data_IF_010975826052
#
_entry.id   IF_010975826052
#
_cell.length_a   1.000
_cell.length_b   1.000
_cell.length_c   1.000
_cell.angle_alpha   90.00
_cell.angle_beta   90.00
_cell.angle_gamma   90.00
#
_symmetry.space_group_name_H-M   'P 1'
#
loop_
_entity.id
_entity.type
_entity.pdbx_description
1 polymer ?
#
# COMPACT_ATOMS: atom_id res chain seq x y z
N UNK A 1 -0.72 4.99 23.14
CA UNK A 1 0.63 5.18 22.83
C UNK A 1 1.06 4.20 22.13
N UNK A 2 1.29 4.14 20.34
CA UNK A 2 1.67 3.04 19.66
C UNK A 2 3.15 2.66 19.62
N UNK A 3 3.45 1.17 19.46
CA UNK A 3 4.67 0.90 19.13
C UNK A 3 4.95 0.68 17.45
N UNK A 4 5.45 1.54 16.68
CA UNK A 4 5.81 1.39 15.72
C UNK A 4 7.65 1.13 15.59
N UNK A 5 8.16 -0.45 14.48
CA UNK A 5 9.05 -0.46 13.93
C UNK A 5 9.13 0.64 12.75
N UNK A 6 10.23 0.99 12.91
CA UNK A 6 10.59 1.87 11.39
C UNK A 6 11.73 1.05 10.66
N UNK A 7 11.60 0.66 9.94
CA UNK A 7 12.78 -0.22 8.51
C UNK A 7 13.25 1.18 7.70
N UNK A 8 14.24 1.94 7.48
CA UNK A 8 14.92 2.43 6.77
C UNK A 8 15.37 2.06 5.07
N UNK A 9 15.42 0.62 5.19
CA UNK A 9 16.12 -0.30 4.14
C UNK A 9 17.31 0.05 3.27
N UNK A 10 16.96 0.40 2.11
CA UNK A 10 18.35 0.36 1.00
C UNK A 10 17.80 1.52 -0.18
N UNK A 11 19.12 1.95 -0.60
CA UNK A 11 18.77 3.09 -1.64
C UNK A 11 18.31 4.07 -0.84
N UNK A 12 17.32 4.69 -1.45
CA UNK A 12 16.78 5.86 -1.40
C UNK A 12 16.14 5.42 -0.04
N UNK A 13 15.53 4.60 0.39
CA UNK A 13 14.71 4.00 2.26
C UNK A 13 15.17 4.94 2.83
N UNK A 14 16.16 5.16 3.79
CA UNK A 14 16.98 5.89 4.32
C UNK A 14 16.29 7.42 4.43
N UNK A 15 16.57 7.99 2.98
CA UNK A 15 16.23 9.67 2.83
C UNK A 15 14.54 9.89 3.22
N UNK A 16 13.83 9.13 2.46
CA UNK A 16 12.59 8.68 2.81
C UNK A 16 11.99 8.42 3.97
N UNK A 17 12.89 7.58 4.72
CA UNK A 17 11.99 7.04 6.03
C UNK A 17 12.24 7.97 6.91
N UNK A 18 13.80 8.92 7.14
CA UNK A 18 13.92 10.16 7.84
C UNK A 18 12.89 11.42 7.67
N UNK A 19 12.45 11.50 6.53
CA UNK A 19 11.13 12.46 5.51
C UNK A 19 9.75 12.45 6.56
N UNK A 20 9.24 10.68 6.90
CA UNK A 20 8.12 10.64 7.18
C UNK A 20 8.27 10.32 8.62
N UNK A 21 9.50 10.03 9.22
CA UNK A 21 10.37 10.50 11.16
C UNK A 21 9.66 11.61 11.80
N UNK A 22 9.80 12.64 10.41
CA UNK A 22 9.86 14.13 10.99
C UNK A 22 8.61 14.74 11.02
N UNK A 23 7.89 13.81 9.94
CA UNK A 23 6.17 14.02 9.89
C UNK A 23 5.85 13.37 11.30
N UNK A 24 5.73 12.14 11.45
CA UNK A 24 5.26 11.47 12.11
C UNK A 24 5.56 11.79 13.63
N UNK A 25 6.85 12.72 14.00
CA UNK A 25 7.45 12.93 15.00
C UNK A 25 6.19 14.35 15.70
N UNK A 26 6.08 15.59 14.51
CA UNK A 26 5.00 16.10 14.93
C UNK A 26 3.57 15.70 14.91
N UNK A 27 3.36 15.02 14.50
CA UNK A 27 1.96 14.26 14.51
C UNK A 27 1.72 13.66 16.39
N UNK A 28 3.22 13.32 16.61
CA UNK A 28 3.14 12.78 18.24
C UNK A 28 3.29 14.19 19.11
N UNK A 29 3.48 15.35 18.68
CA UNK A 29 3.43 16.31 19.35
C UNK A 29 2.52 17.62 19.16
N UNK A 30 2.00 17.35 18.13
CA UNK A 30 0.36 18.49 17.59
C UNK A 30 -0.36 17.60 17.88
N UNK A 31 -0.50 16.93 17.79
CA UNK A 31 -2.26 15.67 17.20
C UNK A 31 -2.42 14.39 18.23
N UNK A 32 -1.64 14.72 19.90
CA UNK A 32 -2.16 13.61 20.56
C UNK A 32 -1.90 12.43 20.31
N UNK A 33 -1.84 12.11 19.42
CA UNK A 33 -1.28 10.88 18.71
C UNK A 33 0.07 10.20 18.85
N UNK A 34 0.14 9.55 20.38
CA UNK A 34 1.85 9.21 20.60
C UNK A 34 2.48 8.04 20.51
N UNK A 35 3.14 8.28 19.10
CA UNK A 35 4.18 7.10 19.13
C UNK A 35 5.49 6.58 19.72
N UNK A 36 5.88 5.32 19.83
CA UNK A 36 7.58 5.00 20.21
C UNK A 36 7.64 4.68 18.78
N UNK A 37 8.79 4.88 18.65
CA UNK A 37 9.27 4.91 17.49
C UNK A 37 10.58 3.78 17.41
N UNK A 38 11.00 2.57 16.79
CA UNK A 38 11.98 1.66 16.94
C UNK A 38 12.76 1.54 15.42
N UNK A 39 13.74 2.04 15.17
CA UNK A 39 14.65 1.89 14.13
C UNK A 39 14.68 -0.05 14.24
N UNK A 40 14.58 -0.39 12.85
CA UNK A 40 14.96 -1.74 12.41
C UNK A 40 15.74 -2.32 11.77
N UNK A 41 16.40 -2.59 11.70
CA UNK A 41 17.53 -3.11 10.59
C UNK A 41 17.25 -3.85 9.60
N UNK A 42 16.74 -4.24 8.46
CA UNK A 42 17.11 -5.06 7.56
C UNK A 42 17.30 -4.80 6.17
N UNK A 43 17.53 -5.81 5.08
CA UNK A 43 17.65 -5.39 3.81
C UNK A 43 19.23 -5.44 3.54
N UNK A 44 19.27 -5.53 2.07
CA UNK A 44 20.78 -5.56 1.66
C UNK A 44 22.27 -5.31 2.46
N UNK A 45 21.92 -3.91 2.99
CA UNK A 45 23.02 -4.12 3.86
C UNK A 45 23.73 -4.64 5.23
N UNK A 46 22.43 -5.54 5.44
CA UNK A 46 22.75 -6.09 6.46
C UNK A 46 23.19 -7.51 5.80
N UNK A 47 22.64 -8.09 4.83
CA UNK A 47 23.38 -9.19 3.74
C UNK A 47 24.62 -8.57 3.27
N UNK A 48 25.31 -7.94 3.00
CA UNK A 48 26.30 -7.64 2.62
C UNK A 48 27.49 -7.84 3.72
N UNK A 49 26.94 -7.41 4.91
CA UNK A 49 28.04 -7.58 5.99
C UNK A 49 28.10 -8.95 6.66
N UNK A 50 27.10 -9.82 5.87
CA UNK A 50 26.91 -11.62 5.97
C UNK A 50 25.97 -11.74 6.73
N UNK A 51 25.37 -11.27 7.05
CA UNK A 51 23.85 -11.27 8.00
C UNK A 51 22.74 -11.94 7.06
N UNK A 52 22.20 -12.45 8.09
CA UNK A 52 20.59 -12.35 7.58
C UNK A 52 19.72 -11.08 6.99
N UNK A 53 19.17 -11.18 5.70
CA UNK A 53 18.09 -10.16 5.27
C UNK A 53 17.83 -9.51 6.46
N UNK A 54 16.78 -10.29 7.22
CA UNK A 54 16.01 -9.67 8.55
C UNK A 54 16.51 -10.55 9.54
N UNK A 55 17.55 -9.98 10.44
CA UNK A 55 17.98 -10.46 11.46
C UNK A 55 16.36 -11.29 12.58
N UNK A 56 17.09 -11.82 13.03
CA UNK A 56 16.12 -12.51 14.42
C UNK A 56 16.33 -11.64 15.65
N UNK A 57 16.94 -10.62 15.61
CA UNK A 57 16.52 -9.51 17.04
C UNK A 57 15.65 -8.29 16.17
N UNK A 58 15.90 -8.40 14.62
CA UNK A 58 14.83 -7.20 13.88
C UNK A 58 13.63 -7.81 13.90
N UNK A 59 13.23 -9.25 13.97
CA UNK A 59 11.87 -9.60 13.75
C UNK A 59 11.56 -9.74 15.17
N UNK A 60 12.21 -9.59 16.27
CA UNK A 60 11.72 -9.57 17.52
C UNK A 60 11.08 -8.48 17.75
N UNK A 61 11.66 -7.35 17.51
CA UNK A 61 11.71 -5.79 17.40
C UNK A 61 9.95 -5.81 16.29
N UNK A 62 9.73 -6.31 15.43
CA UNK A 62 8.73 -5.63 14.75
C UNK A 62 7.46 -6.53 15.51
N UNK A 63 7.97 -7.66 15.79
CA UNK A 63 6.89 -8.61 16.19
C UNK A 63 6.59 -8.01 17.59
N UNK A 64 7.02 -7.56 18.15
CA UNK A 64 6.50 -6.77 19.96
C UNK A 64 5.92 -5.32 19.69
N UNK A 65 6.19 -4.48 18.08
CA UNK A 65 5.31 -3.45 17.58
C UNK A 65 3.91 -3.82 17.25
N UNK A 66 3.01 -2.65 17.47
CA UNK A 66 1.20 -2.49 17.18
C UNK A 66 1.49 -2.46 15.21
N UNK A 67 2.85 -1.92 14.83
CA UNK A 67 2.63 -2.11 13.58
C UNK A 67 4.10 -1.56 12.83
N UNK A 68 4.45 -1.66 11.68
CA UNK A 68 5.57 -1.79 11.17
C UNK A 68 5.25 -0.59 9.45
N UNK A 69 6.37 0.37 9.99
CA UNK A 69 6.30 1.37 8.77
C UNK A 69 7.84 0.77 7.90
N UNK A 70 7.87 0.48 6.59
CA UNK A 70 8.87 -0.10 5.69
C UNK A 70 9.32 0.53 4.98
N UNK A 71 10.13 1.16 4.32
CA UNK A 71 10.86 1.72 3.37
C UNK A 71 11.07 0.95 2.17
N UNK A 72 11.83 1.04 1.09
CA UNK A 72 12.29 0.21 0.19
C UNK A 72 13.33 -0.92 0.45
N UNK A 73 12.93 -2.14 0.03
CA UNK A 73 14.18 -3.00 0.16
C UNK A 73 15.01 -3.02 -1.08
N UNK A 74 15.94 -3.53 -1.53
CA UNK A 74 17.14 -4.09 -2.39
C UNK A 74 16.42 -4.99 -2.81
N UNK A 75 17.44 -6.21 -3.46
CA UNK A 75 17.63 -7.44 -4.02
C UNK A 75 17.09 -8.12 -3.01
N UNK A 76 17.21 -8.46 -1.51
CA UNK A 76 16.94 -9.19 -0.53
C UNK A 76 15.36 -8.34 -0.02
N UNK A 77 14.49 -7.99 -0.79
CA UNK A 77 13.44 -7.84 -0.58
C UNK A 77 12.15 -8.97 -0.23
N UNK A 78 12.25 -9.74 -1.40
CA UNK A 78 11.79 -11.11 -0.86
C UNK A 78 11.84 -11.51 0.21
N UNK A 79 13.30 -12.13 0.84
CA UNK A 79 12.96 -12.43 1.79
C UNK A 79 12.88 -11.95 3.19
N UNK A 80 12.33 -10.82 3.01
CA UNK A 80 11.91 -9.62 4.28
C UNK A 80 10.32 -9.69 3.83
N UNK A 81 10.12 -9.09 2.91
CA UNK A 81 8.35 -8.81 3.26
C UNK A 81 7.66 -10.16 2.77
N UNK A 82 8.07 -11.18 2.07
CA UNK A 82 7.06 -12.20 1.69
C UNK A 82 7.31 -13.18 2.88
N UNK A 83 8.36 -12.96 3.66
CA UNK A 83 8.20 -13.56 5.31
C UNK A 83 7.45 -13.36 5.93
N UNK A 84 7.41 -11.74 5.77
CA UNK A 84 6.63 -10.80 7.26
C UNK A 84 5.00 -11.06 6.84
N UNK A 85 4.81 -10.65 5.55
CA UNK A 85 3.31 -11.45 5.07
C UNK A 85 2.63 -12.58 5.47
N UNK A 86 3.46 -13.23 5.73
CA UNK A 86 3.36 -14.73 5.67
C UNK A 86 2.97 -14.89 7.23
N UNK A 87 4.28 -14.91 7.96
CA UNK A 87 4.49 -14.88 9.37
C UNK A 87 3.13 -14.18 10.30
N UNK A 88 2.83 -12.79 9.75
CA UNK A 88 1.83 -12.09 9.85
C UNK A 88 0.50 -12.38 9.60
N UNK A 89 0.44 -13.06 8.53
CA UNK A 89 -1.22 -13.32 7.76
C UNK A 89 -1.23 -11.94 7.27
N UNK A 90 -0.45 -11.16 6.41
CA UNK A 90 -1.13 -9.84 6.14
C UNK A 90 -1.77 -9.87 4.59
N UNK A 91 -3.29 -10.12 4.68
CA UNK A 91 -3.80 -10.96 4.12
C UNK A 91 -4.64 -9.88 2.57
N UNK A 92 -4.78 -8.85 3.26
CA UNK A 92 -5.35 -7.73 2.42
C UNK A 92 -3.95 -6.70 2.27
N UNK A 93 -3.53 -6.39 0.57
CA UNK A 93 -2.73 -5.74 0.06
C UNK A 93 -3.58 -4.42 -0.21
N UNK A 94 -3.03 -3.18 -0.08
CA UNK A 94 -4.49 -1.89 0.01
C UNK A 94 -3.36 -0.94 -0.75
N UNK A 95 -3.51 -0.61 -2.19
CA UNK A 95 -3.22 0.04 -3.47
C UNK A 95 -4.40 1.14 -3.62
N UNK A 96 -4.46 2.36 -3.20
CA UNK A 96 -4.81 3.74 -3.45
C UNK A 96 -4.20 4.37 -4.80
N UNK A 97 -4.89 4.54 -5.74
CA UNK A 97 -4.35 5.57 -6.75
C UNK A 97 -5.52 6.84 -7.08
N UNK A 98 -4.84 7.46 -6.43
CA UNK A 98 -5.59 8.91 -6.52
C UNK A 98 -4.63 10.02 -7.28
N UNK A 99 -5.60 10.63 -7.79
CA UNK A 99 -5.08 12.04 -8.70
C UNK A 99 -4.45 13.16 -7.60
N UNK A 100 -3.47 13.64 -7.50
CA UNK A 100 -3.04 14.82 -7.04
C UNK A 100 -2.75 16.09 -7.85
N UNK A 101 -3.06 17.24 -7.77
CA UNK A 101 -2.99 18.50 -7.90
C UNK A 101 -1.51 18.52 -8.35
N UNK A 102 -1.25 19.30 -9.57
CA UNK A 102 -0.05 19.50 -10.44
C UNK A 102 0.33 17.76 -10.98
N UNK A 103 -0.14 16.63 -10.89
CA UNK A 103 0.68 15.55 -11.44
C UNK A 103 -0.55 15.54 -12.29
N UNK A 104 0.17 15.14 -13.79
CA UNK A 104 0.02 14.39 -14.73
C UNK A 104 -0.40 13.23 -14.97
N UNK A 105 -1.68 13.07 -14.90
CA UNK A 105 -2.53 11.59 -15.00
C UNK A 105 -3.45 11.46 -16.25
N UNK A 106 -3.69 10.10 -16.68
CA UNK A 106 -4.24 10.06 -17.63
C UNK A 106 -5.42 10.79 -17.96
N UNK A 107 -6.40 10.83 -16.19
CA UNK A 107 -7.78 11.62 -16.38
C UNK A 107 -7.38 12.60 -15.21
N UNK A 108 -8.89 13.55 -14.65
CA UNK A 108 -8.54 14.01 -14.05
C UNK A 108 -9.91 13.30 -12.92
N UNK A 109 -10.18 13.66 -11.36
CA UNK A 109 -10.94 13.29 -10.16
C UNK A 109 -11.01 11.79 -9.99
N UNK A 110 -9.89 11.19 -10.61
CA UNK A 110 -9.31 9.69 -10.50
C UNK A 110 -9.31 9.25 -8.29
N UNK A 111 -10.08 9.00 -8.14
CA UNK A 111 -10.08 7.97 -6.62
C UNK A 111 -10.25 7.07 -6.05
N UNK A 112 -9.52 5.72 -6.55
CA UNK A 112 -10.24 4.63 -6.38
C UNK A 112 -8.92 3.73 -5.32
N UNK A 113 -8.98 2.94 -4.82
CA UNK A 113 -8.69 1.76 -3.60
C UNK A 113 -8.39 0.30 -4.82
N UNK A 114 -7.27 -0.18 -4.84
CA UNK A 114 -6.94 -1.89 -5.34
C UNK A 114 -7.03 -2.54 -3.80
N UNK A 115 -7.62 -3.60 -3.66
CA UNK A 115 -7.41 -4.52 -2.57
C UNK A 115 -7.60 -5.55 -3.02
N UNK A 116 -6.14 -5.84 -2.73
CA UNK A 116 -5.55 -7.41 -3.24
C UNK A 116 -5.18 -8.37 -2.56
N UNK A 117 -6.19 -9.50 -2.46
CA UNK A 117 -5.59 -11.10 -1.96
C UNK A 117 -3.69 -11.02 -1.40
N UNK A 118 -3.10 -11.23 -0.57
CA UNK A 118 -1.89 -11.32 -0.42
C UNK A 118 -1.37 -12.90 -0.21
N UNK A 119 -1.98 -13.72 0.31
CA UNK A 119 -1.89 -14.77 0.51
C UNK A 119 -1.62 -16.48 0.15
N UNK A 120 -2.47 -15.96 -0.95
CA UNK A 120 -2.55 -17.12 -1.91
C UNK A 120 -2.45 -17.16 -3.47
N UNK A 121 -3.00 -17.48 -4.72
CA UNK A 121 -2.53 -17.73 -6.01
C UNK A 121 -1.30 -18.84 -6.00
N UNK A 122 -0.97 -17.83 -7.45
CA UNK A 122 0.42 -18.34 -7.93
C UNK A 122 1.63 -17.77 -7.32
N UNK A 123 1.20 -16.68 -6.02
CA UNK A 123 2.23 -16.21 -5.18
C UNK A 123 2.58 -17.23 -4.17
N UNK A 124 2.21 -18.60 -3.59
CA UNK A 124 2.35 -19.43 -3.10
C UNK A 124 3.68 -20.25 -3.07
N UNK A 125 4.19 -20.03 -4.43
CA UNK A 125 5.22 -20.60 -5.46
C UNK A 125 5.31 -21.76 -5.50
N UNK A 126 4.32 -22.38 -5.47
CA UNK A 126 4.35 -24.32 -6.07
C UNK A 126 4.52 -24.00 -7.43
N UNK A 127 6.06 -24.16 -7.58
CA UNK A 127 5.87 -24.26 -9.22
C UNK A 127 6.91 -25.22 -9.36
N UNK A 128 6.98 -26.31 -10.34
CA UNK A 128 7.73 -27.38 -10.50
C UNK A 128 7.80 -27.81 -12.02
N UNK A 129 9.01 -28.30 -12.20
CA UNK A 129 9.71 -29.03 -13.11
C UNK A 129 9.21 -30.19 -14.04
N UNK A 130 8.56 -30.26 -15.18
CA UNK A 130 7.94 -31.87 -14.94
C UNK A 130 8.27 -31.97 -17.19
N UNK A 131 9.41 -32.95 -17.50
CA UNK A 131 9.91 -33.41 -18.59
C UNK A 131 10.18 -31.64 -19.33
N UNK A 132 9.71 -31.91 -20.46
CA UNK A 132 9.80 -30.22 -21.57
C UNK A 132 8.57 -29.49 -21.17
N UNK A 133 8.04 -29.20 -19.56
CA UNK A 133 7.19 -28.40 -19.28
C UNK A 133 7.26 -27.85 -17.93
N UNK A 134 6.97 -26.88 -17.47
CA UNK A 134 6.70 -25.89 -15.88
C UNK A 134 5.70 -25.92 -15.62
N UNK A 135 5.26 -26.43 -13.94
CA UNK A 135 3.34 -26.26 -13.57
C UNK A 135 3.86 -25.26 -12.98
N UNK A 136 2.91 -24.17 -13.11
CA UNK A 136 2.50 -23.76 -11.67
C UNK A 136 0.62 -23.91 -11.28
N UNK A 137 0.95 -24.06 -9.37
CA UNK A 137 -0.56 -24.18 -9.07
C UNK A 137 -0.87 -23.31 -8.36
N UNK A 138 -2.53 -22.67 -8.84
CA UNK A 138 -3.12 -21.28 -9.11
C UNK A 138 -3.90 -21.80 -7.41
N UNK A 139 -3.41 -21.58 -6.71
CA UNK A 139 -4.57 -22.01 -5.36
C UNK A 139 -5.49 -21.03 -4.86
N UNK A 140 -6.84 -20.90 -4.97
CA UNK A 140 -8.03 -19.86 -4.50
C UNK A 140 -8.76 -20.71 -3.10
N UNK A 141 -8.93 -20.32 -2.11
CA UNK A 141 -9.48 -20.93 -0.74
C UNK A 141 -10.20 -20.07 -0.66
N UNK A 142 -11.60 -20.35 -0.39
CA UNK A 142 -13.35 -19.86 0.07
C UNK A 142 -12.66 -19.41 1.46
N UNK A 143 -11.70 -19.03 2.12
CA UNK A 143 -11.35 -18.94 3.42
C UNK A 143 -10.74 -17.19 3.33
N UNK A 144 -9.91 -17.23 1.82
CA UNK A 144 -8.89 -16.01 1.66
C UNK A 144 -9.91 -14.95 0.90
N UNK A 145 -10.98 -16.16 0.09
CA UNK A 145 -11.96 -14.78 -0.52
C UNK A 145 -12.88 -13.95 -0.35
N UNK A 146 -13.13 -14.77 0.75
CA UNK A 146 -14.01 -14.57 2.17
C UNK A 146 -13.65 -13.49 2.72
N UNK A 147 -12.72 -13.38 3.11
CA UNK A 147 -11.69 -12.29 3.94
C UNK A 147 -11.24 -11.18 3.20
N UNK A 148 -10.85 -11.46 1.85
CA UNK A 148 -10.32 -10.12 1.36
C UNK A 148 -11.55 -9.37 0.80
N UNK A 149 -12.60 -9.97 0.08
CA UNK A 149 -14.02 -9.21 -0.04
C UNK A 149 -14.77 -8.57 1.46
N UNK A 150 -14.43 -9.06 2.39
CA UNK A 150 -15.06 -8.55 3.63
C UNK A 150 -14.49 -7.29 4.10
N UNK A 151 -13.05 -7.95 3.86
CA UNK A 151 -12.02 -6.00 3.78
C UNK A 151 -12.47 -5.32 2.87
N UNK A 152 -12.45 -5.13 1.56
CA UNK A 152 -12.92 -4.59 0.66
C UNK A 152 -14.68 -3.91 1.17
N UNK A 153 -15.09 -3.99 1.07
CA UNK A 153 -16.70 -3.87 1.69
C UNK A 153 -16.53 -2.66 3.13
N UNK A 154 -15.83 -3.34 4.44
CA UNK A 154 -15.20 -2.24 4.68
C UNK A 154 -14.40 -0.80 4.90
N UNK A 155 -13.59 -1.12 3.79
CA UNK A 155 -13.05 -0.39 3.80
C UNK A 155 -13.65 0.49 2.41
N UNK A 156 -14.78 0.43 1.74
CA UNK A 156 -15.52 1.55 0.88
C UNK A 156 -16.26 1.83 1.91
N UNK A 157 -17.00 1.62 2.56
CA UNK A 157 -18.14 2.16 3.81
C UNK A 157 -17.08 3.17 4.54
N UNK A 158 -15.85 2.77 4.92
CA UNK A 158 -14.91 3.90 5.49
C UNK A 158 -14.61 5.13 5.07
N UNK A 159 -14.16 4.76 3.96
CA UNK A 159 -13.71 5.99 3.10
C UNK A 159 -15.14 6.76 2.49
N UNK A 160 -16.10 6.13 2.62
CA UNK A 160 -17.18 7.10 1.81
C UNK A 160 -17.34 7.86 0.98
N UNK A 161 -16.74 7.25 0.11
CA UNK A 161 -16.78 7.47 -1.71
C UNK A 161 -18.21 6.92 -2.19
N UNK A 162 -18.04 6.40 -3.55
CA UNK A 162 -18.74 6.08 -4.68
C UNK A 162 -20.13 5.19 -4.12
N UNK A 163 -19.42 4.50 -2.96
CA UNK A 163 -19.89 3.66 -2.34
C UNK A 163 -20.36 1.87 -3.48
N UNK A 164 -18.93 1.97 -3.99
CA UNK A 164 -18.78 0.85 -5.22
C UNK A 164 -17.68 -0.39 -4.93
N UNK A 165 -18.15 -1.74 -5.06
CA UNK A 165 -17.32 -2.13 -5.21
C UNK A 165 -17.29 -3.15 -6.61
N UNK A 166 -16.57 -3.10 -7.00
CA UNK A 166 -16.08 -4.15 -7.98
C UNK A 166 -14.83 -5.39 -8.14
N UNK A 167 -15.65 -6.31 -8.24
CA UNK A 167 -14.66 -7.93 -8.13
C UNK A 167 -14.20 -8.46 -9.56
N UNK A 168 -13.12 -7.94 -9.44
CA UNK A 168 -12.07 -8.29 -10.78
C UNK A 168 -11.72 -9.28 -11.13
N UNK A 169 -11.97 -10.60 -12.16
CA UNK A 169 -11.54 -12.29 -11.90
C UNK A 169 -11.78 -12.82 -13.38
N UNK A 170 -11.32 -13.27 -13.78
CA UNK A 170 -11.31 -14.13 -15.30
C UNK A 170 -12.17 -15.78 -15.29
N UNK A 171 -13.54 -15.63 -14.23
CA UNK A 171 -14.28 -16.81 -14.40
C UNK A 171 -14.78 -17.38 -15.03
N UNK A 172 -14.76 -16.69 -16.35
CA UNK A 172 -15.41 -17.46 -17.55
C UNK A 172 -14.37 -18.36 -18.13
N UNK A 173 -12.85 -18.14 -18.22
CA UNK A 173 -11.92 -19.19 -18.46
C UNK A 173 -11.52 -20.04 -17.15
N UNK A 174 -11.45 -19.37 -15.97
CA UNK A 174 -11.15 -20.05 -14.83
C UNK A 174 -12.03 -20.34 -13.90
N UNK A 175 -13.04 -21.02 -14.15
CA UNK A 175 -14.17 -21.74 -14.11
C UNK A 175 -14.21 -21.58 -12.71
N UNK A 176 -13.32 -22.36 -11.95
CA UNK A 176 -12.93 -23.30 -10.82
C UNK A 176 -12.49 -22.29 -9.74
N UNK A 177 -10.97 -21.64 -10.10
CA UNK A 177 -10.80 -20.75 -8.97
C UNK A 177 -11.21 -19.35 -8.96
N UNK A 178 -11.51 -18.67 -9.65
CA UNK A 178 -12.28 -17.63 -10.26
C UNK A 178 -13.47 -17.74 -10.00
N UNK A 179 -14.46 -18.46 -10.40
CA UNK A 179 -15.63 -18.90 -9.90
C UNK A 179 -15.73 -19.25 -7.92
N UNK A 180 -14.68 -19.57 -7.72
CA UNK A 180 -14.66 -19.63 -6.18
C UNK A 180 -14.97 -18.03 -5.68
N UNK A 181 -13.57 -17.34 -5.75
CA UNK A 181 -13.45 -15.82 -5.61
C UNK A 181 -14.74 -14.97 -5.92
N UNK A 182 -15.16 -15.31 -6.99
CA UNK A 182 -16.26 -14.21 -7.41
C UNK A 182 -17.31 -14.69 -6.49
N UNK A 183 -17.81 -16.30 -6.05
CA UNK A 183 -18.97 -16.71 -5.34
C UNK A 183 -18.95 -15.90 -4.45
N UNK A 184 -17.54 -16.30 -3.74
CA UNK A 184 -17.48 -15.61 -2.00
C UNK A 184 -17.52 -13.98 -2.31
N UNK A 185 -17.30 -13.68 -2.88
CA UNK A 185 -17.35 -11.89 -3.32
C UNK A 185 -19.19 -11.39 -3.27
N UNK A 186 -19.99 -12.17 -4.27
CA UNK A 186 -21.36 -12.23 -4.20
C UNK A 186 -21.98 -12.38 -3.04
N UNK A 187 -21.37 -13.42 -2.28
CA UNK A 187 -21.92 -14.27 -1.03
C UNK A 187 -21.51 -12.90 0.23
N UNK A 188 -20.57 -12.09 0.51
CA UNK A 188 -20.51 -10.82 0.87
C UNK A 188 -21.32 -9.96 0.74
N UNK A 189 -21.25 -9.45 -0.76
CA UNK A 189 -22.22 -8.31 -0.90
C UNK A 189 -23.42 -8.08 -0.44
N UNK A 190 -24.03 -9.20 -0.44
CA UNK A 190 -25.74 -9.70 0.24
C UNK A 190 -25.39 -9.00 1.95
N UNK A 191 -24.18 -9.07 2.34
CA UNK A 191 -24.15 -8.18 3.63
C UNK A 191 -24.22 -6.86 3.92
N UNK A 192 -24.26 -5.95 2.26
CA UNK A 192 -24.30 -4.76 1.92
C UNK A 192 -24.66 -4.00 1.50
N UNK A 193 -26.28 -4.25 1.53
CA UNK A 193 -27.14 -3.89 1.02
C UNK A 193 -27.00 -2.66 0.10
N UNK A 194 -26.53 -1.69 0.92
CA UNK A 194 -26.31 -0.37 0.76
C UNK A 194 -24.98 0.24 -0.30
N UNK A 195 -24.25 -1.00 -0.58
CA UNK A 195 -23.01 -0.55 -1.34
C UNK A 195 -23.46 -1.57 -2.51
N UNK A 196 -22.85 -0.53 -3.92
CA UNK A 196 -23.42 -1.02 -5.17
C UNK A 196 -22.08 -2.19 -5.37
N UNK A 197 -22.54 -3.24 -5.94
CA UNK A 197 -22.17 -4.65 -6.25
C UNK A 197 -21.58 -4.65 -8.00
N UNK A 198 -20.49 -4.78 -8.24
CA UNK A 198 -20.40 -5.26 -9.55
C UNK A 198 -18.99 -6.25 -9.87
N UNK A 199 -19.59 -7.09 -11.19
CA UNK A 199 -18.09 -7.76 -11.47
C UNK A 199 -17.41 -7.43 -12.95
N UNK A 200 -16.04 -7.62 -12.84
CA UNK A 200 -15.53 -7.59 -14.19
C UNK A 200 -14.68 -8.18 -14.38
N UNK A 201 -13.99 -8.76 -15.74
CA UNK A 201 -13.40 -9.63 -16.06
C UNK A 201 -11.90 -8.89 -16.28
N UNK A 202 -10.92 -9.01 -15.91
CA UNK A 202 -9.22 -8.94 -15.68
C UNK A 202 -9.10 -7.77 -16.98
N UNK A 203 -9.62 -8.22 -18.11
CA UNK A 203 -9.30 -7.66 -19.27
C UNK A 203 -9.83 -6.61 -19.18
N UNK A 204 -11.13 -6.52 -19.37
CA UNK A 204 -12.02 -5.54 -19.72
C UNK A 204 -11.90 -4.11 -18.13
N UNK A 205 -11.27 -4.64 -17.14
CA UNK A 205 -11.09 -3.76 -15.84
C UNK A 205 -9.79 -2.76 -16.63
N UNK A 206 -8.52 -3.99 -16.95
CA UNK A 206 -7.16 -2.73 -17.32
C UNK A 206 -7.75 -1.95 -18.53
N UNK A 207 -8.27 -2.56 -19.49
CA UNK A 207 -8.90 -1.22 -20.37
C UNK A 207 -9.99 -0.20 -19.93
N UNK A 208 -10.65 -0.39 -18.63
CA UNK A 208 -11.82 0.68 -18.23
C UNK A 208 -10.77 1.58 -17.57
N UNK A 209 -9.13 0.91 -16.62
CA UNK A 209 -8.79 1.86 -15.92
C UNK A 209 -8.16 2.73 -17.10
N UNK A 210 -7.66 2.53 -17.96
CA UNK A 210 -6.90 3.63 -19.08
C UNK A 210 -8.62 4.68 -19.47
N UNK A 211 -9.68 3.74 -20.06
CA UNK A 211 -11.00 4.51 -20.61
C UNK A 211 -11.56 5.08 -19.63
N UNK A 212 -12.12 4.88 -18.38
CA UNK A 212 -12.53 5.67 -17.38
C UNK A 212 -12.56 5.27 -15.94
N UNK A 213 -11.17 5.63 -15.43
CA UNK A 213 -10.81 5.46 -14.22
C UNK A 213 -11.07 5.90 -13.38
N UNK A 214 -12.23 7.02 -13.36
CA UNK A 214 -12.82 8.16 -12.72
C UNK A 214 -14.15 7.12 -12.26
N UNK A 215 -14.37 6.24 -12.95
CA UNK A 215 -15.56 5.33 -12.42
C UNK A 215 -15.40 4.00 -11.52
N UNK A 216 -13.67 3.99 -11.17
CA UNK A 216 -14.04 3.00 -9.98
C UNK A 216 -13.79 3.60 -8.70
N UNK A 217 -14.16 2.89 -7.59
CA UNK A 217 -14.28 3.53 -6.15
C UNK A 217 -13.26 2.62 -5.81
N UNK A 218 -13.69 1.18 -5.14
CA UNK A 218 -12.99 -0.22 -4.67
C UNK A 218 -13.24 -0.91 -5.94
N UNK A 219 -11.57 -1.64 -6.03
CA UNK A 219 -11.56 -3.25 -6.71
C UNK A 219 -11.11 -4.01 -5.81
N UNK A 220 -11.67 -5.27 -5.84
CA UNK A 220 -11.34 -6.20 -4.93
C UNK A 220 -11.13 -7.19 -6.14
N UNK A 221 -9.27 -7.98 -5.89
CA UNK A 221 -9.05 -8.90 -6.96
C UNK A 221 -8.09 -10.25 -6.22
N UNK A 222 -7.90 -11.23 -6.90
CA UNK A 222 -6.75 -12.25 -6.29
C UNK A 222 -5.60 -11.44 -6.53
N UNK A 223 -4.56 -12.26 -5.90
CA UNK A 223 -3.28 -11.94 -5.96
C UNK A 223 -2.14 -11.32 -7.00
N UNK A 224 -2.42 -12.21 -8.20
CA UNK A 224 -1.70 -11.72 -9.39
C UNK A 224 -2.32 -10.67 -10.21
N UNK A 225 -3.48 -10.91 -10.21
CA UNK A 225 -4.52 -9.57 -10.97
C UNK A 225 -3.96 -8.40 -10.45
N UNK A 226 -4.35 -8.46 -8.64
CA UNK A 226 -4.20 -7.22 -8.02
C UNK A 226 -2.73 -6.81 -8.39
N UNK A 227 -1.33 -7.33 -8.48
CA UNK A 227 -0.36 -6.83 -8.51
C UNK A 227 -0.11 -6.40 -10.20
N UNK A 228 -0.94 -6.83 -10.56
CA UNK A 228 -1.01 -6.52 -12.40
C UNK A 228 -1.48 -4.71 -12.40
N UNK A 229 -3.09 -5.09 -11.85
CA UNK A 229 -3.90 -3.55 -11.91
C UNK A 229 -3.18 -2.48 -10.71
N UNK A 230 -2.54 -2.89 -10.24
CA UNK A 230 -2.09 -1.65 -9.05
C UNK A 230 -1.24 -0.84 -9.89
N UNK A 231 -0.25 -1.39 -10.18
CA UNK A 231 0.86 -0.35 -10.60
C UNK A 231 0.10 0.01 -12.25
N UNK A 232 -0.78 -0.51 -12.60
CA UNK A 232 -1.13 0.26 -14.42
C UNK A 232 -2.49 0.85 -13.53
N UNK A 233 -3.26 0.87 -12.43
CA UNK A 233 -3.91 2.13 -11.77
C UNK A 233 -2.87 3.40 -11.24
N UNK A 234 -1.67 2.78 -10.77
CA UNK A 234 -0.34 3.99 -10.23
C UNK A 234 -0.06 4.80 -11.46
N UNK A 235 0.21 3.95 -12.02
CA UNK A 235 0.84 5.28 -13.59
C UNK A 235 -0.41 6.00 -14.07
N UNK A 236 -1.70 5.18 -14.23
CA UNK A 236 -2.96 6.07 -14.94
C UNK A 236 -3.03 7.40 -14.15
N UNK A 237 -2.82 7.43 -12.53
CA UNK A 237 -3.06 8.42 -11.54
C UNK A 237 -1.48 9.49 -11.69
N UNK A 238 -0.74 9.26 -12.35
CA UNK A 238 0.37 9.85 -13.08
C UNK A 238 2.06 9.32 -12.14
N UNK A 239 1.81 8.73 -11.42
CA UNK A 239 3.43 8.30 -10.81
C UNK A 239 3.17 7.28 -9.48
N UNK A 240 4.28 6.51 -9.77
CA UNK A 240 4.69 5.56 -9.07
C UNK A 240 5.55 6.25 -7.75
N UNK A 241 5.82 6.99 -8.03
CA UNK A 241 6.46 7.87 -6.56
C UNK A 241 5.99 8.50 -5.68
N UNK A 242 4.15 8.33 -6.20
CA UNK A 242 3.50 9.01 -4.96
C UNK A 242 2.25 7.67 -4.51
N UNK A 243 2.35 6.44 -4.78
CA UNK A 243 1.89 5.06 -4.45
C UNK A 243 2.02 5.02 -3.17
N UNK A 244 1.36 5.02 -2.52
CA UNK A 244 1.31 4.46 -1.11
C UNK A 244 0.95 2.56 -0.90
N UNK A 245 1.08 1.82 -0.30
CA UNK A 245 0.83 0.43 -0.01
C UNK A 245 0.48 0.24 1.72
N UNK A 246 -0.35 -0.70 1.55
CA UNK A 246 -0.10 -1.18 3.48
C UNK A 246 -0.50 -2.80 2.93
N UNK A 247 0.00 -3.57 3.98
CA UNK A 247 -0.23 -5.43 3.90
C UNK A 247 -1.19 -5.03 5.41
N UNK A 248 -2.25 -5.90 5.07
CA UNK A 248 -3.11 -6.08 7.09
C UNK A 248 -3.64 -6.99 6.59
N UNK A 249 -3.06 -7.32 8.50
CA UNK A 249 -3.97 -8.82 8.80
C UNK A 249 -4.70 -8.13 9.80
N UNK A 250 -5.70 -9.41 10.36
CA UNK A 250 -6.20 -8.89 11.83
C UNK A 250 -5.73 -7.97 13.04
N UNK A 251 -4.06 -8.45 13.00
CA UNK A 251 -3.60 -8.13 14.42
C UNK A 251 -2.67 -7.08 13.96
N UNK A 252 -2.21 -7.13 12.89
CA UNK A 252 -0.54 -5.92 12.78
C UNK A 252 -0.62 -5.96 10.94
N UNK A 253 -0.30 -4.84 10.44
CA UNK A 253 0.26 -4.46 9.49
C UNK A 253 1.44 -3.65 9.55
N UNK A 254 2.09 -3.49 7.79
CA UNK A 254 3.09 -3.44 7.11
C UNK A 254 2.87 -2.23 6.74
N UNK A 255 2.94 -0.87 6.72
CA UNK A 255 2.69 0.40 5.33
C UNK A 255 4.17 0.74 4.86
N UNK A 256 4.22 0.35 3.65
CA UNK A 256 5.79 1.06 3.10
C UNK A 256 4.76 1.61 1.57
N UNK A 257 5.67 1.89 0.91
CA UNK A 257 5.64 2.84 -0.44
C UNK A 257 5.74 1.56 -1.51
N UNK A 258 5.16 1.71 -3.05
CA UNK A 258 4.93 1.07 -4.14
C UNK A 258 6.30 0.29 -4.20
N UNK A 259 7.18 1.72 -4.51
CA UNK A 259 8.25 1.83 -5.26
C UNK A 259 9.35 1.02 -4.51
N UNK A 260 10.85 0.59 -5.91
CA UNK A 260 11.70 -0.10 -4.99
C UNK A 260 12.81 0.75 -4.71
N UNK A 261 14.18 0.44 -4.06
CA UNK A 261 15.36 1.05 -3.48
C UNK A 261 16.00 2.22 -4.48
N UNK A 262 15.65 2.21 -5.78
CA UNK A 262 16.13 2.97 -6.78
C UNK A 262 17.30 3.54 -6.08
N UNK A 263 18.57 2.64 -6.60
CA UNK A 263 20.26 2.87 -5.68
C UNK A 263 20.63 3.61 -6.72
N UNK A 264 20.57 3.74 -8.17
CA UNK A 264 20.85 4.97 -9.05
C UNK A 264 20.91 6.64 -8.68
N UNK A 265 19.36 6.70 -7.51
CA UNK A 265 19.53 7.96 -7.23
C UNK A 265 19.61 8.50 -5.91
N UNK A 266 19.91 7.48 -4.76
CA UNK A 266 20.43 7.04 -3.51
C UNK A 266 21.28 8.02 -3.33
N UNK A 267 21.52 8.91 -2.14
CA UNK A 267 22.27 9.99 -1.61
C UNK A 267 22.24 11.28 -2.75
N UNK A 268 21.27 11.29 -3.67
CA UNK A 268 21.15 13.07 -4.12
C UNK A 268 20.38 13.46 -3.42
N UNK A 269 19.33 13.43 -2.19
CA UNK A 269 18.43 14.48 -2.12
C UNK A 269 17.47 14.53 -3.03
N UNK A 270 16.63 13.62 -4.07
CA UNK A 270 15.65 14.15 -5.14
C UNK A 270 14.75 12.94 -4.90
N UNK A 271 14.78 12.04 -4.10
CA UNK A 271 13.98 10.80 -3.88
C UNK A 271 12.72 11.44 -3.00
N UNK A 272 11.44 11.16 -4.03
CA UNK A 272 10.46 11.50 -3.48
C UNK A 272 9.76 11.09 -2.01
N UNK A 273 9.95 11.99 -1.19
CA UNK A 273 9.13 11.17 0.49
C UNK A 273 7.63 11.02 0.30
N UNK A 274 6.89 11.45 -0.73
CA UNK A 274 5.43 11.55 -0.68
C UNK A 274 4.21 10.05 -0.26
N UNK A 275 5.15 9.16 -1.46
CA UNK A 275 4.80 7.56 -0.98
C UNK A 275 4.31 7.15 0.63
N UNK A 276 5.93 7.39 0.96
CA UNK A 276 6.29 6.95 2.73
C UNK A 276 5.40 7.89 3.19
N UNK A 277 5.09 9.14 3.22
CA UNK A 277 4.69 9.92 4.08
C UNK A 277 2.61 9.87 3.73
N UNK A 278 2.27 9.44 2.62
CA UNK A 278 1.40 8.88 2.18
C UNK A 278 0.74 7.17 2.60
N UNK A 279 1.74 6.64 3.29
CA UNK A 279 1.63 5.24 3.65
C UNK A 279 1.81 6.12 5.24
N UNK A 280 2.00 6.25 6.29
CA UNK A 280 1.98 7.17 7.00
C UNK A 280 0.54 7.58 7.30
N UNK A 281 0.05 8.26 6.74
CA UNK A 281 -1.42 8.58 6.52
C UNK A 281 -2.22 6.95 6.56
N UNK A 282 -2.13 6.23 5.59
CA UNK A 282 -3.06 5.04 5.71
C UNK A 282 -2.24 4.17 7.04
N UNK A 283 -1.28 4.10 7.76
CA UNK A 283 -1.40 3.72 8.63
C UNK A 283 -2.11 4.18 10.00
N UNK A 284 -2.31 5.29 10.36
CA UNK A 284 -2.90 5.92 10.89
C UNK A 284 -4.93 5.71 10.44
N UNK A 285 -5.23 5.97 9.64
CA UNK A 285 -6.35 5.23 9.19
C UNK A 285 -6.23 3.74 10.30
N UNK A 286 -5.92 3.19 9.55
CA UNK A 286 -5.71 1.26 10.02
C UNK A 286 -5.94 1.66 11.67
N UNK A 287 -4.64 2.16 12.55
CA UNK A 287 -5.48 2.54 13.56
C UNK A 287 -6.32 3.14 13.90
N UNK A 288 -6.74 4.04 13.48
CA UNK A 288 -8.04 4.62 14.08
C UNK A 288 -9.62 3.90 13.75
N UNK A 289 -9.70 2.84 12.51
CA UNK A 289 -10.37 1.62 12.08
C UNK A 289 -10.61 0.44 13.26
N UNK A 290 -8.94 0.16 13.67
CA UNK A 290 -8.46 -1.03 15.12
C UNK A 290 -8.86 -0.68 16.03
N UNK A 291 -8.73 0.51 16.67
CA UNK A 291 -8.66 0.73 17.95
C UNK A 291 -9.78 1.77 18.24
N UNK A 292 -10.36 2.62 17.17
CA UNK A 292 -11.54 3.08 17.05
C UNK A 292 -11.27 5.07 17.37
N UNK A 293 -9.74 4.98 17.12
CA UNK A 293 -9.35 6.20 17.34
C UNK A 293 -9.89 7.31 16.90
N UNK A 294 -10.22 8.51 17.05
CA UNK A 294 -10.56 9.40 16.16
C UNK A 294 -9.66 10.77 15.92
N UNK A 295 -8.73 10.41 17.18
CA UNK A 295 -7.12 11.34 17.19
C UNK A 295 -6.56 10.89 15.60
N UNK A 296 -6.34 9.74 15.55
CA UNK A 296 -6.00 8.85 14.23
C UNK A 296 -6.34 9.39 12.69
N UNK A 297 -8.06 9.45 12.52
CA UNK A 297 -8.45 10.05 11.71
C UNK A 297 -8.49 11.41 11.34
N UNK A 298 -8.43 12.36 12.32
CA UNK A 298 -8.13 13.49 12.36
C UNK A 298 -6.45 13.76 11.51
N UNK A 299 -5.75 12.98 12.11
CA UNK A 299 -4.09 13.28 11.76
C UNK A 299 -4.11 12.58 10.36
N UNK A 300 -4.56 11.82 9.65
CA UNK A 300 -4.69 11.25 8.76
C UNK A 300 -5.31 12.02 7.53
N UNK A 301 -6.13 12.47 7.91
CA UNK A 301 -6.90 13.96 6.80
C UNK A 301 -5.82 14.82 6.93
N UNK A 302 -5.29 15.50 8.03
CA UNK A 302 -4.38 16.43 8.02
C UNK A 302 -3.07 16.37 7.48
N UNK A 303 -2.26 15.17 7.03
CA UNK A 303 -1.59 14.54 6.65
C UNK A 303 -1.80 14.69 4.86
N UNK A 304 -2.55 14.11 4.47
CA UNK A 304 -3.75 14.46 3.06
C UNK A 304 -3.65 15.45 2.53
N UNK A 305 -3.97 16.60 3.30
CA UNK A 305 -4.72 18.03 3.33
C UNK A 305 -3.25 18.49 2.89
N UNK A 306 -2.45 18.36 3.66
CA UNK A 306 -0.97 19.19 3.74
C UNK A 306 -0.39 18.61 2.32
N UNK A 307 -0.14 16.94 1.99
CA UNK A 307 0.60 16.66 0.81
C UNK A 307 -0.51 17.51 -0.38
N UNK A 308 -1.51 17.40 -0.25
CA UNK A 308 -2.02 18.73 -1.53
C UNK A 308 -2.21 19.83 -1.26
N UNK A 309 -1.95 20.65 -0.39
CA UNK A 309 -1.28 21.55 -0.74
C UNK A 309 -0.23 21.73 -1.35
N UNK A 310 0.79 21.09 -0.48
CA UNK A 310 2.22 21.19 -1.03
C UNK A 310 2.09 20.88 -2.99
N UNK A 311 1.40 20.00 -2.87
CA UNK A 311 1.64 19.72 -4.38
C UNK A 311 0.69 20.43 -5.15
N UNK A 312 -0.47 21.36 -4.92
CA UNK A 312 -0.87 22.44 -5.39
C UNK A 312 0.04 23.62 -5.76
N UNK A 313 0.72 23.92 -4.66
CA UNK A 313 1.75 24.87 -4.51
C UNK A 313 2.97 24.15 -6.10
N UNK A 314 3.03 23.75 -6.12
CA UNK A 314 3.94 22.96 -7.70
C UNK A 314 5.06 22.57 -6.87
N UNK A 315 5.12 22.30 -5.39
CA UNK A 315 6.22 21.70 -4.65
C UNK A 315 6.37 20.26 -4.66
N UNK A 316 7.54 19.71 -5.54
CA UNK A 316 7.73 18.70 -6.35
C UNK A 316 8.76 18.20 -6.51
N UNK A 317 9.07 16.70 -6.16
CA UNK A 317 10.28 15.76 -6.86
C UNK A 317 10.56 15.89 -8.38
N UNK A 318 11.76 15.67 -8.63
CA UNK A 318 11.82 15.55 -10.32
C UNK A 318 11.33 14.53 -11.18
N UNK A 319 11.22 13.40 -10.30
CA UNK A 319 10.15 11.76 -10.47
C UNK A 319 8.74 12.72 -11.14
N UNK A 320 8.28 13.54 -10.65
CA UNK A 320 6.97 13.96 -10.60
C UNK A 320 6.80 15.62 -11.35
N UNK A 321 7.73 15.55 -12.11
CA UNK A 321 8.01 16.92 -13.11
C UNK A 321 8.54 18.15 -12.15
N UNK A 322 9.03 18.51 -11.37
CA UNK A 322 9.48 19.08 -10.37
C UNK A 322 10.81 19.43 -10.14
N UNK A 323 11.23 20.34 -9.73
CA UNK A 323 12.99 20.87 -9.05
C UNK A 323 13.25 20.83 -7.50
N UNK A 324 12.16 20.38 -7.11
CA UNK A 324 12.46 20.70 -5.59
C UNK A 324 13.39 18.96 -4.77
N UNK A 325 14.19 19.46 -3.80
CA UNK A 325 14.81 18.18 -3.31
C UNK A 325 14.07 17.63 -2.25
N UNK A 326 14.18 16.04 -2.02
CA UNK A 326 13.74 15.66 -0.41
C UNK A 326 13.41 16.44 0.38
N UNK A 327 14.21 17.40 0.96
CA UNK A 327 14.19 18.29 1.99
C UNK A 327 13.05 19.34 2.08
N UNK A 328 13.01 19.62 1.13
CA UNK A 328 11.91 21.35 0.67
C UNK A 328 10.59 20.30 0.43
N UNK A 329 10.17 19.48 -0.30
CA UNK A 329 9.06 18.89 0.12
C UNK A 329 8.98 18.26 1.50
N UNK A 330 9.62 17.72 1.75
CA UNK A 330 9.20 17.49 3.40
C UNK A 330 9.11 18.45 4.41
N UNK A 331 9.66 19.59 3.87
CA UNK A 331 9.93 21.40 4.70
C UNK A 331 8.35 22.05 4.72
N UNK A 332 8.23 21.77 3.74
CA UNK A 332 6.80 22.10 2.81
C UNK A 332 5.33 21.43 3.72
N UNK A 333 5.61 20.05 3.59
CA UNK A 333 4.50 19.32 4.26
C UNK A 333 4.92 19.64 5.63
N UNK A 334 5.76 19.54 6.16
CA UNK A 334 5.82 20.24 7.61
C UNK A 334 4.82 21.27 7.86
N UNK A 335 5.43 22.38 7.49
CA UNK A 335 5.06 23.61 7.09
C UNK A 335 3.46 23.45 7.31
N UNK A 336 2.93 22.96 6.16
CA UNK A 336 1.21 22.46 6.13
C UNK A 336 0.98 22.17 7.05
N UNK A 337 1.55 21.31 7.89
CA UNK A 337 0.92 20.57 9.25
C UNK A 337 1.22 21.58 10.38
N UNK A 338 1.80 22.47 10.24
CA UNK A 338 2.21 23.38 11.48
C UNK A 338 0.98 24.42 11.66
N UNK A 339 1.00 24.90 10.28
CA UNK A 339 -0.11 26.21 9.93
C UNK A 339 -1.60 25.87 10.75
N UNK A 340 -2.05 24.70 11.00
CA UNK A 340 -3.34 24.31 11.54
C UNK A 340 -3.70 24.17 12.92
#
# INVERSE_FOLDING_TARGET
>A
MYKLALLPGDGIGPEIAKATRSVLELIHDRFDVKFEITDVEAGDAIVRKGGKALPDHSFEIIKKSDVCMKAPIGESAADVIVYLRRVFDLYANIRPAKNYPNIEALKENIDMVIVRENTEDVYAGLEYDFENASIAIRLITKKASTRIAEYAFKLVRFRNGKKNVTAVHKANLLRKTDGLFASACREIATKYPDIKFNEMYIDACAMNLIRNPENFDVIVTTNLFGDILSDEAAQVVGSLGIAPAANIGDNFAIFEPVHGSAPDIAGKGIANPLSMILSARMMLEWLAMKNNDSKCVFAAKRIEDAVTRVLARGIKTPDIGGNNRTDDVTSAVIAELKAI
#
